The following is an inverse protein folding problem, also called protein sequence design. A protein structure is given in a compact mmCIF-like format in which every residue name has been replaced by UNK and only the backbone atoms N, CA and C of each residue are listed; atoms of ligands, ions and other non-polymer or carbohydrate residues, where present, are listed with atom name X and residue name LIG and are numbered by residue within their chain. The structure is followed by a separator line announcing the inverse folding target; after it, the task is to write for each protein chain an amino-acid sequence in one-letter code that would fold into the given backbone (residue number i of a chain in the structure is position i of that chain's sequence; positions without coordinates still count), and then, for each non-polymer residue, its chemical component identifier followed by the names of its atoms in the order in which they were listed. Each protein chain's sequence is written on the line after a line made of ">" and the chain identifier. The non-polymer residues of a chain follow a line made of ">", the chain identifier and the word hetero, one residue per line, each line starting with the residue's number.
data_IF_735538810551
#
_entry.id   IF_735538810551
#
_cell.length_a   1.000
_cell.length_b   1.000
_cell.length_c   1.000
_cell.angle_alpha   90.00
_cell.angle_beta   90.00
_cell.angle_gamma   90.00
#
_symmetry.space_group_name_H-M   'P 1'
#
loop_
_entity.id
_entity.type
_entity.pdbx_description
1 polymer ?
#
# COMPACT_ATOMS: atom_id res chain seq x y z
N UNK A 1 2.48 35.46 -36.04
CA UNK A 1 3.26 33.96 -36.13
C UNK A 1 4.94 34.95 -35.18
N UNK A 2 4.84 34.65 -34.27
CA UNK A 2 6.13 35.58 -33.05
C UNK A 2 6.71 33.97 -32.77
N UNK A 3 7.61 34.29 -33.10
CA UNK A 3 8.67 33.32 -32.87
C UNK A 3 9.65 33.30 -31.81
N UNK A 4 9.03 31.65 -30.74
CA UNK A 4 9.64 31.07 -29.95
C UNK A 4 10.45 30.65 -29.49
N UNK A 5 11.78 31.02 -30.05
CA UNK A 5 12.70 30.19 -30.38
C UNK A 5 13.88 30.35 -28.97
N UNK A 6 13.37 30.62 -27.90
CA UNK A 6 14.29 30.61 -26.59
C UNK A 6 13.46 30.64 -25.50
N UNK A 7 12.17 30.18 -24.91
CA UNK A 7 11.51 30.31 -23.84
C UNK A 7 11.56 29.19 -22.65
N UNK A 8 12.16 29.37 -21.95
CA UNK A 8 12.69 28.52 -21.00
C UNK A 8 11.73 27.41 -20.49
N UNK A 9 11.69 26.17 -20.38
CA UNK A 9 10.91 25.59 -20.29
C UNK A 9 9.53 25.43 -18.52
N UNK A 10 10.43 26.19 -17.87
CA UNK A 10 9.53 27.15 -16.54
C UNK A 10 8.31 27.54 -16.64
N UNK A 11 9.17 28.84 -17.65
CA UNK A 11 8.12 29.80 -18.35
C UNK A 11 6.75 29.27 -19.04
N UNK A 12 7.01 28.37 -19.82
CA UNK A 12 6.16 27.82 -20.60
C UNK A 12 5.14 26.97 -20.01
N UNK A 13 5.47 26.27 -19.06
CA UNK A 13 4.95 25.51 -18.17
C UNK A 13 4.41 25.90 -17.28
N UNK A 14 4.29 27.09 -16.58
CA UNK A 14 3.14 28.07 -15.77
C UNK A 14 2.55 28.85 -16.76
N UNK A 15 2.53 29.17 -17.72
CA UNK A 15 1.60 29.37 -18.91
C UNK A 15 0.72 28.59 -19.00
N UNK A 16 0.90 27.14 -19.30
CA UNK A 16 -0.05 26.38 -19.41
C UNK A 16 -0.68 25.92 -18.36
N UNK A 17 -0.14 26.10 -17.19
CA UNK A 17 -1.05 25.66 -16.02
C UNK A 17 -1.92 26.79 -15.83
N UNK A 18 -1.33 28.14 -16.06
CA UNK A 18 -2.58 29.01 -15.87
C UNK A 18 -3.19 29.26 -16.46
N UNK A 19 -3.17 28.48 -17.91
CA UNK A 19 -4.14 28.21 -18.98
C UNK A 19 -5.55 27.56 -19.16
N UNK A 20 -5.41 26.79 -18.21
CA UNK A 20 -6.52 25.44 -17.51
C UNK A 20 -6.73 24.80 -18.78
N UNK A 21 -6.28 24.70 -19.75
CA UNK A 21 -6.60 24.20 -21.10
C UNK A 21 -6.60 22.60 -21.00
N UNK A 22 -5.61 21.99 -20.00
CA UNK A 22 -5.02 20.41 -20.30
C UNK A 22 -5.32 20.18 -18.77
N UNK A 23 -6.36 19.11 -19.08
CA UNK A 23 -7.44 18.34 -18.21
C UNK A 23 -6.25 17.65 -16.81
N UNK A 24 -6.31 18.06 -15.75
CA UNK A 24 -5.37 17.45 -14.70
C UNK A 24 -4.16 18.34 -14.37
N UNK A 25 -3.70 19.08 -15.16
CA UNK A 25 -2.61 19.84 -15.43
C UNK A 25 -2.90 21.65 -13.94
N UNK A 26 -2.31 21.21 -12.96
CA UNK A 26 -2.84 22.44 -12.27
C UNK A 26 -1.74 22.45 -11.08
N UNK A 27 -1.97 23.82 -10.44
CA UNK A 27 -1.23 23.84 -8.67
C UNK A 27 -1.72 22.88 -7.62
N UNK A 28 -1.04 22.72 -6.71
CA UNK A 28 -1.06 21.81 -5.76
C UNK A 28 -1.32 22.71 -4.67
N UNK A 29 -0.57 23.40 -4.94
CA UNK A 29 -0.67 24.65 -3.15
C UNK A 29 -0.83 26.05 -3.84
N UNK A 30 -1.49 26.97 -3.07
CA UNK A 30 -2.19 28.32 -3.07
C UNK A 30 -1.22 29.10 -3.52
N UNK A 31 0.18 28.82 -2.76
CA UNK A 31 1.77 29.94 -3.40
C UNK A 31 2.28 29.46 -4.65
N UNK A 32 1.52 28.77 -5.35
CA UNK A 32 2.13 27.92 -6.55
C UNK A 32 3.70 27.70 -6.73
N UNK A 33 3.94 26.83 -5.91
CA UNK A 33 5.56 26.60 -6.07
C UNK A 33 5.13 24.67 -6.42
N UNK A 34 4.03 23.75 -6.37
CA UNK A 34 3.70 23.46 -6.53
C UNK A 34 2.69 22.66 -7.64
N UNK A 35 2.79 21.67 -8.35
CA UNK A 35 1.89 21.47 -9.52
C UNK A 35 1.92 20.04 -10.17
N UNK A 36 1.18 19.74 -10.74
CA UNK A 36 1.00 18.45 -10.96
C UNK A 36 0.61 18.02 -12.59
N UNK A 37 1.02 17.44 -13.27
CA UNK A 37 1.15 16.89 -14.34
C UNK A 37 0.54 15.66 -14.58
N UNK A 38 -0.58 15.26 -15.48
CA UNK A 38 -1.08 14.19 -15.63
C UNK A 38 -0.28 12.94 -16.03
N UNK A 39 -0.23 11.60 -15.52
CA UNK A 39 0.85 10.78 -16.43
C UNK A 39 0.19 9.10 -16.81
N UNK A 40 -0.84 9.64 -17.37
CA UNK A 40 -1.54 8.04 -18.14
C UNK A 40 -0.46 7.23 -18.74
N UNK A 41 -0.49 6.38 -18.55
CA UNK A 41 0.15 5.19 -19.70
C UNK A 41 -0.75 5.02 -21.11
N UNK A 42 -0.26 4.76 -21.98
CA UNK A 42 -0.64 4.90 -23.47
C UNK A 42 -1.56 3.09 -23.37
N UNK A 43 -0.45 1.97 -22.53
CA UNK A 43 -1.31 0.77 -22.62
C UNK A 43 -2.47 1.04 -22.06
N UNK A 44 -3.35 1.74 -21.14
CA UNK A 44 -4.41 1.63 -20.23
C UNK A 44 -5.59 1.68 -21.11
N UNK A 45 -6.66 0.80 -21.44
CA UNK A 45 -8.19 0.59 -22.16
C UNK A 45 -8.27 2.08 -22.79
N UNK A 46 -8.67 2.70 -21.37
CA UNK A 46 -9.06 4.20 -21.08
C UNK A 46 -8.27 5.37 -21.99
N UNK A 47 -6.96 5.17 -22.32
CA UNK A 47 -6.30 6.00 -22.71
C UNK A 47 -6.76 6.52 -23.89
N UNK A 48 -6.88 7.97 -23.92
CA UNK A 48 -7.36 8.64 -25.11
C UNK A 48 -6.14 9.90 -25.35
N UNK A 49 -5.71 9.68 -26.42
CA UNK A 49 -3.95 10.12 -26.65
C UNK A 49 -4.48 11.45 -26.85
N UNK A 50 -5.61 12.24 -27.40
CA UNK A 50 -5.96 13.87 -27.51
C UNK A 50 -6.17 14.35 -26.22
N UNK A 51 -6.39 13.16 -25.09
CA UNK A 51 -6.80 14.44 -23.99
C UNK A 51 -4.98 13.87 -22.92
N UNK A 52 -5.19 12.92 -22.98
CA UNK A 52 -4.14 12.21 -21.92
C UNK A 52 -2.44 13.08 -23.01
N UNK A 53 -2.13 13.09 -24.20
CA UNK A 53 -1.31 13.46 -24.64
C UNK A 53 -1.29 14.76 -24.86
N UNK A 54 -1.91 15.44 -24.75
CA UNK A 54 -2.56 16.94 -24.83
C UNK A 54 -0.94 17.81 -24.58
N UNK A 55 -0.66 17.99 -23.07
CA UNK A 55 -0.01 18.86 -22.88
C UNK A 55 1.37 17.84 -23.25
N UNK A 56 2.05 16.81 -23.72
CA UNK A 56 3.46 16.21 -23.64
C UNK A 56 3.26 17.09 -25.46
N UNK A 57 1.67 16.70 -26.43
CA UNK A 57 1.51 17.60 -27.64
C UNK A 57 2.14 18.92 -27.62
N UNK A 58 1.58 19.36 -26.75
CA UNK A 58 2.04 21.13 -26.59
C UNK A 58 3.34 21.72 -26.75
N UNK A 59 4.00 20.37 -25.81
CA UNK A 59 5.42 20.63 -25.56
C UNK A 59 6.34 20.38 -27.03
N UNK A 60 5.64 19.42 -27.56
CA UNK A 60 6.75 19.06 -28.77
C UNK A 60 6.44 19.98 -30.40
N UNK A 61 5.09 21.19 -29.72
CA UNK A 61 4.83 21.76 -30.53
C UNK A 61 5.65 23.18 -30.38
N UNK A 62 5.39 23.20 -29.21
CA UNK A 62 6.59 24.45 -28.79
C UNK A 62 7.95 24.52 -29.03
N UNK A 63 8.43 23.16 -28.86
CA UNK A 63 9.69 23.16 -29.21
C UNK A 63 10.39 22.63 -30.48
N UNK A 64 8.94 22.91 -31.59
CA UNK A 64 8.97 22.45 -32.80
C UNK A 64 9.29 21.08 -33.98
N UNK A 65 9.16 20.49 -32.73
CA UNK A 65 9.55 18.81 -32.72
C UNK A 65 8.43 18.31 -33.18
N UNK A 66 7.06 19.01 -33.69
CA UNK A 66 5.82 18.34 -34.29
C UNK A 66 5.32 19.28 -34.84
N UNK A 67 5.23 18.96 -36.29
CA UNK A 67 3.70 19.92 -36.77
C UNK A 67 2.29 19.26 -36.82
N UNK A 68 1.49 20.14 -37.33
CA UNK A 68 0.27 19.51 -37.52
C UNK A 68 0.33 18.77 -38.92
N UNK A 69 -0.01 17.37 -38.83
CA UNK A 69 0.27 16.24 -40.23
C UNK A 69 1.06 15.44 -40.00
N UNK A 70 2.09 15.58 -38.99
CA UNK A 70 2.78 14.80 -38.67
C UNK A 70 2.53 13.48 -37.92
N UNK A 71 2.96 12.57 -38.34
CA UNK A 71 3.03 11.34 -37.66
C UNK A 71 2.84 11.32 -35.92
N UNK A 72 1.71 10.76 -35.26
CA UNK A 72 1.88 11.09 -33.78
C UNK A 72 2.47 10.07 -33.05
N UNK A 73 3.04 10.68 -32.02
CA UNK A 73 4.09 9.83 -31.07
C UNK A 73 3.49 9.82 -29.81
N UNK A 74 2.92 9.74 -29.17
CA UNK A 74 2.79 10.19 -27.60
C UNK A 74 3.89 9.87 -26.52
N UNK A 75 4.17 8.36 -26.94
CA UNK A 75 5.50 8.15 -26.31
C UNK A 75 6.71 8.83 -26.32
N UNK A 76 7.05 9.55 -27.46
CA UNK A 76 8.36 10.00 -27.78
C UNK A 76 7.71 11.68 -27.22
N UNK A 77 6.87 12.14 -27.07
CA UNK A 77 6.39 13.37 -26.31
C UNK A 77 6.43 13.33 -25.02
N UNK A 78 5.94 12.46 -24.70
CA UNK A 78 5.98 12.38 -22.97
C UNK A 78 7.89 12.51 -22.55
N UNK A 79 8.64 11.22 -23.40
CA UNK A 79 10.05 11.03 -22.73
C UNK A 79 10.34 12.03 -23.07
N UNK A 80 10.32 12.94 -24.07
CA UNK A 80 10.95 14.66 -23.89
C UNK A 80 10.72 15.47 -22.88
N UNK A 81 9.24 15.30 -22.76
CA UNK A 81 9.00 16.41 -21.56
C UNK A 81 9.73 15.75 -20.38
N UNK A 82 9.60 14.91 -19.75
CA UNK A 82 10.23 13.93 -18.45
C UNK A 82 11.47 14.29 -18.61
N UNK A 83 12.65 14.03 -20.01
CA UNK A 83 13.69 14.23 -19.80
C UNK A 83 14.10 15.61 -19.44
N UNK A 84 12.95 16.79 -19.94
CA UNK A 84 13.51 18.41 -19.98
C UNK A 84 12.91 18.76 -18.27
N UNK A 85 11.87 17.95 -17.63
CA UNK A 85 12.09 17.98 -16.26
C UNK A 85 12.82 17.59 -15.46
N UNK A 86 13.37 16.53 -15.54
CA UNK A 86 14.95 15.84 -15.07
C UNK A 86 16.24 16.85 -15.34
N UNK A 87 15.93 16.92 -16.09
CA UNK A 87 17.68 17.79 -16.73
C UNK A 87 17.33 19.30 -16.31
N UNK A 88 16.28 20.00 -15.95
CA UNK A 88 15.95 21.02 -15.00
C UNK A 88 16.15 21.50 -14.17
N UNK A 89 17.06 22.60 -13.54
CA UNK A 89 17.15 23.38 -12.08
C UNK A 89 16.10 23.95 -11.79
N UNK A 90 15.31 24.34 -12.56
CA UNK A 90 13.89 24.75 -12.09
C UNK A 90 13.00 23.69 -11.59
N UNK A 91 13.29 22.39 -11.12
CA UNK A 91 11.91 21.45 -11.20
C UNK A 91 12.87 20.13 -10.07
N UNK A 92 12.05 20.03 -9.23
CA UNK A 92 12.29 18.46 -8.18
C UNK A 92 10.95 17.54 -8.49
N UNK A 93 10.93 16.78 -9.03
CA UNK A 93 10.01 15.41 -8.51
C UNK A 93 9.26 15.17 -7.45
N UNK A 94 8.62 15.90 -6.72
CA UNK A 94 7.77 14.96 -5.71
C UNK A 94 7.39 14.23 -5.18
N UNK A 95 7.93 12.81 -5.43
CA UNK A 95 7.58 11.14 -5.42
C UNK A 95 6.67 10.74 -4.53
N UNK A 96 6.76 11.39 -3.11
CA UNK A 96 5.57 11.38 -1.94
C UNK A 96 4.57 11.37 -2.36
N UNK A 97 4.06 12.75 -3.09
CA UNK A 97 3.12 13.23 -3.62
C UNK A 97 2.26 12.87 -4.60
N UNK A 98 2.87 12.41 -5.37
CA UNK A 98 2.75 11.38 -6.70
C UNK A 98 1.75 10.59 -6.96
N UNK A 99 0.90 10.63 -7.57
CA UNK A 99 0.09 9.35 -7.67
C UNK A 99 -0.19 8.53 -9.14
N UNK A 100 0.29 7.59 -9.12
CA UNK A 100 0.53 7.16 -9.90
C UNK A 100 -0.11 5.25 -10.48
N UNK A 101 -1.40 5.41 -9.37
CA UNK A 101 -1.96 4.08 -9.07
C UNK A 101 -3.59 4.75 -8.92
N UNK A 102 -3.64 5.88 -9.55
CA UNK A 102 -5.43 6.06 -9.53
C UNK A 102 -5.64 6.23 -10.88
N UNK A 103 -7.39 6.19 -11.15
CA UNK A 103 -8.04 5.92 -11.97
C UNK A 103 -6.96 7.30 -13.15
N UNK A 104 -6.63 7.82 -12.71
CA UNK A 104 -6.87 9.61 -13.43
C UNK A 104 -5.07 9.94 -12.56
N UNK A 105 -4.02 9.18 -13.38
CA UNK A 105 -2.75 8.96 -12.60
C UNK A 105 -1.85 10.65 -12.63
N UNK A 106 -0.98 11.27 -11.95
CA UNK A 106 -0.56 11.92 -11.94
C UNK A 106 0.84 12.44 -11.04
N UNK A 107 1.62 12.84 -11.44
CA UNK A 107 3.33 13.54 -10.83
C UNK A 107 3.33 14.40 -10.14
N UNK A 108 3.46 14.77 -9.12
CA UNK A 108 4.09 16.26 -8.84
C UNK A 108 5.29 16.73 -8.66
N UNK A 109 5.70 17.94 -9.05
CA UNK A 109 6.43 18.86 -9.48
C UNK A 109 6.62 20.07 -8.28
N UNK A 110 8.09 20.45 -7.71
CA UNK A 110 8.23 21.33 -6.99
C UNK A 110 9.04 22.57 -7.70
N UNK A 111 8.69 23.76 -8.01
CA UNK A 111 9.67 24.59 -8.40
C UNK A 111 10.28 24.89 -8.05
N UNK A 112 11.97 25.09 -7.59
CA UNK A 112 12.91 25.28 -6.98
C UNK A 112 13.40 26.85 -6.73
N UNK A 113 13.30 27.32 -5.98
CA UNK A 113 13.91 28.68 -5.92
C UNK A 113 15.24 29.14 -6.55
N UNK A 114 15.68 30.29 -6.97
CA UNK A 114 16.94 30.44 -7.15
C UNK A 114 17.72 30.50 -6.75
N UNK A 115 17.63 30.61 -5.32
CA UNK A 115 18.82 30.86 -4.39
C UNK A 115 18.99 28.83 -4.07
N UNK A 116 18.59 28.06 -3.99
CA UNK A 116 18.46 26.87 -3.73
C UNK A 116 18.89 25.92 -4.90
N UNK A 117 18.82 26.57 -6.29
CA UNK A 117 19.34 25.96 -7.57
C UNK A 117 20.93 25.94 -7.65
N UNK A 118 22.00 26.44 -6.59
CA UNK A 118 23.25 26.81 -6.81
C UNK A 118 24.10 25.67 -6.16
N UNK A 119 23.53 24.68 -5.72
CA UNK A 119 24.29 23.46 -4.71
C UNK A 119 23.96 21.71 -5.24
N UNK A 120 23.50 21.47 -6.17
CA UNK A 120 23.64 20.30 -6.56
C UNK A 120 22.78 19.94 -8.13
N UNK A 121 23.60 18.75 -8.98
CA UNK A 121 24.37 17.51 -8.23
C UNK A 121 25.55 17.20 -9.79
N UNK A 122 26.29 17.35 -8.70
CA UNK A 122 27.84 16.63 -9.92
C UNK A 122 27.53 15.02 -9.91
N UNK A 123 27.18 14.30 -10.50
CA UNK A 123 27.63 13.31 -10.54
C UNK A 123 29.25 13.07 -10.90
N UNK A 124 29.83 12.44 -10.82
CA UNK A 124 31.33 11.91 -10.90
C UNK A 124 31.62 11.43 -12.59
N UNK A 125 32.28 11.87 -13.08
CA UNK A 125 33.14 11.57 -14.34
C UNK A 125 33.85 12.18 -14.99
N UNK A 126 35.28 11.59 -15.09
CA UNK A 126 36.10 12.35 -15.10
C UNK A 126 36.28 13.36 -16.28
N UNK A 127 36.95 14.80 -16.52
CA UNK A 127 37.93 15.59 -17.01
C UNK A 127 38.01 15.15 -18.37
N UNK A 128 36.97 15.96 -19.41
CA UNK A 128 38.54 16.48 -20.84
C UNK A 128 37.89 17.90 -20.72
N UNK A 129 38.80 19.16 -21.09
CA UNK A 129 38.78 20.25 -20.91
C UNK A 129 37.93 20.51 -22.22
N UNK A 130 37.13 21.63 -22.47
CA UNK A 130 37.61 22.89 -23.20
C UNK A 130 36.09 23.59 -23.56
N UNK A 131 36.61 25.28 -23.32
CA UNK A 131 35.70 26.39 -23.07
C UNK A 131 34.87 26.31 -24.58
N UNK A 132 33.45 27.04 -23.98
CA UNK A 132 33.40 28.23 -24.66
C UNK A 132 31.49 28.59 -24.39
N UNK A 133 31.13 29.14 -23.95
CA UNK A 133 29.36 29.49 -23.42
C UNK A 133 28.66 29.55 -25.05
N UNK A 134 27.77 28.71 -25.49
CA UNK A 134 26.82 28.59 -26.04
C UNK A 134 25.39 27.97 -25.17
N UNK A 135 24.16 28.65 -25.41
CA UNK A 135 22.88 28.04 -24.72
C UNK A 135 22.52 26.63 -25.14
N UNK A 136 22.89 25.61 -24.09
CA UNK A 136 22.76 24.31 -24.92
C UNK A 136 21.53 24.12 -25.10
N UNK A 137 21.13 23.65 -26.68
CA UNK A 137 19.59 23.28 -26.32
C UNK A 137 19.29 21.93 -26.01
N UNK A 138 18.48 21.60 -25.29
CA UNK A 138 18.08 20.67 -24.23
C UNK A 138 17.50 19.78 -24.97
N UNK A 139 17.82 19.02 -25.53
CA UNK A 139 17.44 17.95 -26.59
C UNK A 139 17.87 16.61 -26.02
N UNK A 140 17.15 15.55 -25.58
CA UNK A 140 17.74 14.22 -25.59
C UNK A 140 17.76 13.33 -26.81
N UNK A 141 18.84 12.44 -26.83
CA UNK A 141 19.39 11.89 -28.56
C UNK A 141 18.08 10.74 -28.64
N UNK A 142 18.37 10.52 -29.64
CA UNK A 142 17.00 9.32 -30.21
C UNK A 142 17.64 7.81 -29.72
N UNK A 143 18.41 7.80 -29.40
CA UNK A 143 18.92 6.46 -28.56
C UNK A 143 18.36 6.41 -27.29
N UNK A 144 18.86 7.58 -26.45
CA UNK A 144 18.04 7.62 -24.92
C UNK A 144 17.01 7.41 -24.91
N UNK A 145 16.15 8.24 -26.59
CA UNK A 145 14.77 7.97 -26.29
C UNK A 145 14.20 6.77 -26.04
N UNK A 146 14.46 6.02 -27.10
CA UNK A 146 14.33 4.52 -27.40
C UNK A 146 14.66 3.72 -26.21
N UNK A 147 15.98 4.20 -25.31
CA UNK A 147 15.71 3.21 -24.18
C UNK A 147 14.97 4.03 -22.89
N UNK A 148 14.83 4.86 -22.67
CA UNK A 148 13.69 5.37 -21.74
C UNK A 148 12.30 4.85 -22.20
N UNK A 149 11.55 4.95 -23.45
CA UNK A 149 10.59 4.20 -23.92
C UNK A 149 10.41 2.89 -23.18
N UNK A 150 11.41 2.43 -23.54
CA UNK A 150 11.91 0.83 -23.28
C UNK A 150 11.66 0.27 -21.49
N UNK A 151 12.43 1.39 -20.74
CA UNK A 151 12.29 1.48 -19.66
C UNK A 151 10.77 2.11 -18.99
N UNK A 152 9.77 2.79 -19.75
CA UNK A 152 8.61 3.17 -19.38
C UNK A 152 7.76 1.85 -19.43
N UNK A 153 7.83 1.17 -20.23
CA UNK A 153 7.16 0.52 -21.00
C UNK A 153 7.63 -1.08 -19.87
N UNK A 154 8.85 -1.33 -19.90
CA UNK A 154 9.60 -2.35 -19.07
C UNK A 154 9.24 -2.10 -17.45
N UNK A 155 8.98 -0.57 -16.96
CA UNK A 155 8.84 -0.71 -15.51
C UNK A 155 7.48 -1.66 -15.26
N UNK A 156 6.77 -2.58 -16.05
CA UNK A 156 6.54 -3.44 -15.52
C UNK A 156 7.43 -4.63 -14.76
N UNK A 157 7.38 -4.21 -13.22
CA UNK A 157 8.17 -4.33 -12.23
C UNK A 157 8.81 -5.95 -12.16
N UNK A 158 10.25 -6.34 -12.79
CA UNK A 158 10.87 -6.95 -12.66
C UNK A 158 10.90 -7.81 -11.16
N UNK A 159 10.04 -8.56 -10.67
CA UNK A 159 10.21 -9.51 -9.69
C UNK A 159 11.72 -10.03 -9.40
N UNK A 160 12.52 -9.48 -8.29
CA UNK A 160 13.34 -9.77 -7.98
C UNK A 160 13.37 -11.01 -7.11
N UNK A 161 14.46 -11.66 -6.88
CA UNK A 161 13.88 -13.12 -5.72
C UNK A 161 13.68 -12.87 -4.42
N UNK A 162 12.32 -13.28 -4.19
CA UNK A 162 12.46 -12.68 -2.76
C UNK A 162 13.36 -13.72 -1.87
N UNK A 163 14.14 -13.09 -1.35
CA UNK A 163 14.83 -13.34 -0.11
C UNK A 163 14.80 -12.72 1.28
N UNK A 164 14.11 -13.37 1.98
CA UNK A 164 13.71 -12.87 3.65
C UNK A 164 15.26 -12.68 4.02
N UNK A 165 15.67 -11.36 4.88
CA UNK A 165 16.97 -11.63 5.90
C UNK A 165 16.55 -12.68 6.90
N UNK A 166 16.77 -13.72 6.72
CA UNK A 166 17.23 -14.37 8.04
C UNK A 166 18.71 -14.25 8.92
N UNK A 167 17.48 -14.01 10.35
CA UNK A 167 18.68 -13.17 11.20
C UNK A 167 19.45 -14.52 11.57
N UNK A 168 20.86 -14.23 11.49
CA UNK A 168 21.61 -15.23 11.43
C UNK A 168 22.26 -15.27 13.12
N UNK A 169 22.03 -15.82 13.92
CA UNK A 169 22.05 -16.12 15.28
C UNK A 169 23.23 -17.40 15.19
N UNK A 170 24.28 -17.31 15.33
CA UNK A 170 25.53 -18.58 15.77
C UNK A 170 25.58 -18.14 16.77
N UNK A 171 26.16 -18.98 17.78
CA UNK A 171 26.04 -19.13 19.11
C UNK A 171 26.01 -20.09 20.30
N UNK A 172 26.95 -21.32 20.01
CA UNK A 172 27.06 -22.34 21.06
C UNK A 172 25.99 -23.66 20.84
N UNK A 173 26.51 -24.87 20.53
CA UNK A 173 25.36 -25.85 20.93
C UNK A 173 25.97 -26.29 21.69
N UNK A 174 25.26 -26.86 23.05
CA UNK A 174 25.06 -27.72 24.15
C UNK A 174 24.06 -28.66 23.99
N UNK A 175 24.03 -29.58 24.67
CA UNK A 175 23.04 -30.58 24.03
C UNK A 175 21.86 -30.66 24.83
N UNK A 176 20.98 -30.98 24.53
CA UNK A 176 19.71 -31.21 25.27
C UNK A 176 18.41 -31.93 24.69
N UNK A 177 18.16 -32.76 25.08
CA UNK A 177 16.94 -33.53 24.29
C UNK A 177 15.82 -33.30 23.42
N UNK A 178 15.14 -34.13 22.60
CA UNK A 178 14.61 -33.45 21.35
C UNK A 178 13.35 -33.18 22.62
N UNK A 179 12.11 -32.41 23.15
CA UNK A 179 11.12 -32.13 23.50
C UNK A 179 10.36 -32.10 21.99
N UNK A 180 8.59 -32.40 22.73
CA UNK A 180 7.81 -32.63 20.81
C UNK A 180 7.58 -31.62 20.96
N UNK A 181 8.28 -30.64 20.50
CA UNK A 181 7.65 -28.86 19.61
C UNK A 181 7.01 -28.73 18.40
N UNK A 182 5.80 -29.56 18.12
CA UNK A 182 5.20 -29.84 16.89
C UNK A 182 3.91 -28.83 17.27
N UNK A 183 3.20 -28.61 18.31
CA UNK A 183 1.51 -28.07 18.13
C UNK A 183 0.83 -26.76 18.50
N UNK A 184 2.25 -25.93 18.30
CA UNK A 184 1.88 -24.48 19.32
C UNK A 184 1.30 -23.25 17.88
N UNK A 185 2.43 -23.65 17.13
CA UNK A 185 1.92 -22.08 15.61
C UNK A 185 0.76 -22.29 15.31
N UNK A 186 0.12 -23.87 15.38
CA UNK A 186 -1.13 -24.27 13.72
C UNK A 186 -2.47 -23.34 14.47
N UNK A 187 -2.37 -22.81 16.19
CA UNK A 187 -3.20 -22.64 16.62
C UNK A 187 -3.70 -20.70 16.46
N UNK A 188 -2.68 -20.16 16.23
CA UNK A 188 -2.59 -18.79 16.09
C UNK A 188 -2.23 -18.28 14.20
N UNK A 189 -2.35 -19.32 13.69
CA UNK A 189 -2.60 -18.98 12.23
C UNK A 189 -3.96 -19.24 11.65
N UNK A 190 -4.93 -19.17 12.24
CA UNK A 190 -6.09 -19.32 11.63
C UNK A 190 -7.35 -18.00 11.52
N UNK A 191 -6.88 -17.98 10.65
CA UNK A 191 -7.78 -16.60 10.26
C UNK A 191 -9.24 -16.89 9.34
N UNK A 192 -10.62 -16.25 9.67
CA UNK A 192 -11.83 -15.77 9.22
C UNK A 192 -11.37 -14.65 8.17
N UNK A 193 -11.62 -14.72 6.99
CA UNK A 193 -12.03 -13.99 5.87
C UNK A 193 -13.00 -13.41 5.23
N UNK A 194 -13.83 -12.37 5.10
CA UNK A 194 -14.89 -12.25 5.03
C UNK A 194 -15.42 -11.28 4.05
N UNK A 195 -15.80 -11.17 2.78
CA UNK A 195 -16.07 -9.78 1.80
C UNK A 195 -17.19 -9.78 1.81
N UNK A 196 -17.24 -8.01 1.55
CA UNK A 196 -18.00 -7.14 1.71
C UNK A 196 -18.14 -6.35 0.36
N UNK A 197 -19.17 -6.46 -0.80
CA UNK A 197 -19.77 -5.28 -1.50
C UNK A 197 -20.79 -4.65 -1.20
N UNK A 198 -20.33 -3.26 -1.43
CA UNK A 198 -21.72 -2.63 -1.49
C UNK A 198 -22.48 -2.63 0.08
N UNK A 199 -21.63 -3.13 1.26
CA UNK A 199 -22.09 -4.06 2.72
C UNK A 199 -22.79 -4.90 2.35
N UNK A 200 -23.39 -5.79 1.17
CA UNK A 200 -23.59 -6.58 1.27
C UNK A 200 -22.41 -7.96 1.63
N UNK A 201 -22.18 -8.99 2.24
CA UNK A 201 -21.48 -10.15 2.65
C UNK A 201 -22.02 -11.10 0.86
N UNK A 202 -20.52 -11.16 0.73
CA UNK A 202 -20.32 -12.08 -0.33
C UNK A 202 -20.18 -13.16 0.11
N UNK A 203 -18.95 -13.74 0.83
CA UNK A 203 -17.93 -14.71 0.70
C UNK A 203 -17.26 -14.45 2.01
N UNK A 204 -17.10 -15.81 2.80
CA UNK A 204 -16.64 -16.08 3.98
C UNK A 204 -15.49 -16.97 3.40
N UNK A 205 -14.80 -17.24 3.97
CA UNK A 205 -13.16 -18.31 4.10
C UNK A 205 -12.80 -17.83 5.57
N UNK A 206 -12.17 -19.79 5.45
CA UNK A 206 -11.17 -19.72 6.83
C UNK A 206 -10.08 -20.29 6.21
N UNK A 207 -8.47 -19.55 6.30
CA UNK A 207 -7.46 -19.58 6.26
C UNK A 207 -6.83 -20.68 7.35
N UNK A 208 -6.13 -21.74 7.45
CA UNK A 208 -5.59 -22.30 8.33
C UNK A 208 -4.36 -22.92 7.90
N UNK A 209 -3.98 -21.86 6.36
CA UNK A 209 -2.46 -22.32 6.28
C UNK A 209 -1.42 -21.61 6.83
N UNK A 210 -0.37 -22.06 7.61
CA UNK A 210 1.04 -21.36 8.26
C UNK A 210 1.47 -20.48 7.55
N UNK A 211 1.87 -20.36 6.49
CA UNK A 211 2.18 -19.90 6.25
C UNK A 211 1.19 -17.86 5.68
N UNK A 212 -0.03 -18.08 6.46
CA UNK A 212 -1.08 -17.10 5.53
C UNK A 212 -1.66 -17.42 4.41
N UNK A 213 -2.30 -16.32 3.43
CA UNK A 213 -2.63 -16.55 2.46
C UNK A 213 -2.34 -15.20 1.42
N UNK A 214 -2.86 -15.18 0.52
CA UNK A 214 -2.86 -14.38 -0.98
C UNK A 214 -3.88 -14.17 -1.37
N UNK A 215 -4.51 -12.46 -1.23
CA UNK A 215 -6.04 -12.33 -1.02
C UNK A 215 -5.63 -11.59 -2.28
N UNK A 216 -6.33 -12.50 -3.77
CA UNK A 216 -6.43 -12.00 -4.66
C UNK A 216 -7.50 -12.24 -5.74
N UNK A 217 -7.97 -11.23 -6.90
CA UNK A 217 -8.83 -11.72 -8.01
C UNK A 217 -8.95 -13.29 -8.31
N UNK A 218 -9.30 -13.87 -8.84
CA UNK A 218 -9.17 -15.36 -9.71
C UNK A 218 -8.56 -14.61 -10.84
N UNK A 219 -7.39 -15.70 -11.43
CA UNK A 219 -6.54 -15.48 -12.95
C UNK A 219 -7.15 -16.45 -13.42
N UNK A 220 -7.49 -15.92 -14.99
CA UNK A 220 -8.17 -17.16 -15.62
C UNK A 220 -6.84 -17.73 -16.44
N UNK A 221 -7.19 -18.89 -16.23
CA UNK A 221 -6.28 -19.91 -16.77
C UNK A 221 -4.89 -20.08 -18.16
N UNK A 222 -5.59 -18.81 -18.98
CA UNK A 222 -4.25 -18.23 -19.82
C UNK A 222 -3.22 -17.42 -19.77
N UNK A 223 -2.93 -17.25 -18.62
CA UNK A 223 -1.65 -16.30 -18.09
C UNK A 223 -1.07 -17.34 -16.98
N UNK A 224 -0.18 -17.92 -17.13
CA UNK A 224 0.43 -18.86 -16.35
C UNK A 224 0.18 -18.08 -14.66
N UNK A 225 0.43 -19.18 -13.20
CA UNK A 225 0.30 -19.03 -12.36
C UNK A 225 1.32 -17.70 -11.48
N UNK A 226 1.56 -16.58 -12.68
CA UNK A 226 3.06 -15.92 -12.00
C UNK A 226 2.95 -15.34 -11.17
N UNK A 227 1.69 -15.52 -9.72
CA UNK A 227 1.98 -14.72 -8.73
C UNK A 227 1.78 -16.15 -7.72
N UNK A 228 1.20 -17.18 -7.85
CA UNK A 228 1.00 -18.44 -7.12
C UNK A 228 2.43 -19.04 -6.59
N UNK A 229 2.63 -18.07 -5.37
CA UNK A 229 3.72 -18.94 -4.84
C UNK A 229 3.13 -20.61 -4.18
N UNK A 230 3.69 -21.48 -3.75
CA UNK A 230 3.40 -22.99 -3.48
C UNK A 230 3.70 -22.66 -1.61
N UNK A 231 3.74 -21.43 -1.48
CA UNK A 231 4.13 -21.42 0.13
C UNK A 231 3.00 -21.07 0.74
N UNK A 232 1.50 -20.58 0.24
CA UNK A 232 0.42 -19.71 0.78
C UNK A 232 -0.69 -19.96 0.56
N UNK A 233 -1.43 -20.16 0.82
CA UNK A 233 -2.91 -20.14 0.64
C UNK A 233 -3.75 -19.29 -0.39
N UNK A 234 -4.01 -19.36 -1.79
CA UNK A 234 -4.61 -18.66 -2.31
C UNK A 234 -6.48 -18.61 -1.85
N UNK A 235 -6.62 -17.21 -1.86
CA UNK A 235 -7.89 -16.34 -1.30
C UNK A 235 -8.25 -15.66 -2.55
N UNK A 236 -9.65 -15.64 -2.68
CA UNK A 236 -10.25 -14.85 -4.27
C UNK A 236 -11.27 -13.89 -3.62
N UNK A 237 -10.94 -13.19 -4.32
CA UNK A 237 -12.10 -12.19 -4.68
C UNK A 237 -13.39 -12.49 -5.78
N UNK A 238 -14.72 -12.26 -4.70
CA UNK A 238 -15.59 -13.05 -5.12
C UNK A 238 -16.06 -12.12 -6.41
N UNK A 239 -16.44 -12.92 -7.33
CA UNK A 239 -17.00 -12.41 -8.96
C UNK A 239 -17.38 -11.24 -8.60
N UNK A 240 -17.25 -10.05 -9.56
CA UNK A 240 -18.66 -9.06 -9.92
C UNK A 240 -19.69 -9.28 -10.24
N UNK A 241 -20.00 -10.61 -10.91
CA UNK A 241 -21.14 -10.96 -11.72
C UNK A 241 -21.82 -11.66 -10.75
N UNK A 242 -21.60 -11.45 -9.14
CA UNK A 242 -22.55 -11.73 -8.46
C UNK A 242 -23.44 -10.51 -7.82
N UNK A 243 -23.08 -9.38 -8.31
CA UNK A 243 -23.43 -8.17 -7.81
C UNK A 243 -24.71 -7.54 -8.36
N UNK A 244 -25.73 -7.99 -7.99
CA UNK A 244 -27.22 -7.20 -8.54
C UNK A 244 -26.96 -6.08 -8.97
N UNK A 245 -26.66 -4.95 -8.64
CA UNK A 245 -26.65 -3.28 -9.37
C UNK A 245 -25.65 -3.42 -10.56
N UNK A 246 -26.08 -3.01 -11.74
CA UNK A 246 -24.94 -3.06 -12.88
C UNK A 246 -24.15 -1.86 -12.62
N UNK A 247 -24.53 -0.36 -12.05
CA UNK A 247 -23.64 0.51 -11.80
C UNK A 247 -22.51 -0.17 -10.75
N UNK A 248 -22.86 -0.98 -9.48
CA UNK A 248 -21.73 -1.14 -9.10
C UNK A 248 -20.62 -2.38 -9.47
N UNK A 249 -21.61 -2.85 -9.99
CA UNK A 249 -20.81 -4.26 -10.93
C UNK A 249 -19.96 -3.72 -11.44
N UNK A 250 -19.88 -2.91 -12.76
CA UNK A 250 -19.27 -2.34 -13.65
C UNK A 250 -18.21 -1.81 -12.56
N UNK A 251 -18.72 -0.83 -11.79
CA UNK A 251 -17.40 -0.05 -11.04
C UNK A 251 -16.50 -1.21 -10.05
N UNK A 252 -16.84 -1.69 -9.28
CA UNK A 252 -16.65 -2.94 -8.88
C UNK A 252 -15.19 -3.86 -9.39
N UNK A 253 -16.04 -4.31 -10.90
CA UNK A 253 -15.02 -4.96 -11.79
C UNK A 253 -13.89 -4.44 -12.05
N UNK A 254 -13.79 -2.80 -12.39
CA UNK A 254 -12.71 -2.63 -12.75
C UNK A 254 -11.78 -1.98 -11.48
N UNK A 255 -12.30 -2.12 -10.59
CA UNK A 255 -11.24 -2.05 -9.39
C UNK A 255 -10.61 -3.32 -8.97
N UNK A 256 -11.66 -4.61 -9.26
CA UNK A 256 -10.56 -5.74 -8.96
C UNK A 256 -9.63 -5.87 -10.25
N UNK A 257 -9.55 -5.20 -11.64
CA UNK A 257 -8.71 -5.28 -11.95
C UNK A 257 -7.07 -4.49 -11.34
N UNK A 258 -7.66 -3.70 -10.71
CA UNK A 258 -6.07 -3.43 -9.92
C UNK A 258 -5.76 -3.66 -8.95
N UNK A 259 -6.34 -5.15 -8.74
CA UNK A 259 -6.14 -5.83 -7.25
C UNK A 259 -5.13 -7.39 -7.69
N UNK A 260 -4.77 -7.56 -8.74
CA UNK A 260 -4.55 -8.60 -9.61
C UNK A 260 -2.99 -8.92 -8.84
N UNK A 261 -1.86 -8.39 -8.34
CA UNK A 261 -1.37 -8.41 -7.38
C UNK A 261 -1.27 -9.11 -5.98
N UNK A 262 -3.01 -8.41 -5.62
CA UNK A 262 -3.26 -8.93 -4.18
C UNK A 262 -2.75 -8.40 -3.01
N UNK A 263 -2.90 -8.56 -2.02
CA UNK A 263 -2.19 -8.67 -0.40
C UNK A 263 -1.69 -9.70 -0.21
N UNK A 264 -0.46 -9.89 0.88
CA UNK A 264 -0.40 -11.10 1.20
C UNK A 264 -0.56 -11.12 2.64
N UNK A 265 -1.22 -11.59 3.54
CA UNK A 265 -1.66 -11.98 4.96
C UNK A 265 -1.12 -12.90 5.59
N UNK A 266 -0.39 -12.66 6.84
CA UNK A 266 0.16 -13.89 7.41
C UNK A 266 -0.80 -13.66 9.19
N UNK A 267 -0.44 -14.58 10.12
CA UNK A 267 -0.90 -14.85 11.18
C UNK A 267 0.25 -14.93 12.09
N UNK A 268 0.02 -14.68 13.08
CA UNK A 268 1.49 -15.63 14.11
C UNK A 268 0.42 -15.36 15.30
N UNK A 269 1.57 -15.63 16.80
CA UNK A 269 1.25 -15.09 17.95
C UNK A 269 1.14 -13.53 18.42
N UNK A 270 2.01 -13.06 17.64
CA UNK A 270 2.30 -11.44 17.83
C UNK A 270 0.71 -10.95 17.52
N UNK A 271 0.41 -11.38 16.21
CA UNK A 271 -1.06 -11.00 15.03
C UNK A 271 -1.22 -11.04 13.79
N UNK A 272 -1.80 -9.71 12.77
CA UNK A 272 -1.84 -9.85 11.76
C UNK A 272 -0.62 -9.34 10.95
N UNK A 273 0.06 -9.39 10.23
CA UNK A 273 0.91 -8.61 9.30
C UNK A 273 0.41 -8.75 8.06
N UNK A 274 0.15 -7.84 6.90
CA UNK A 274 0.23 -7.72 5.76
C UNK A 274 0.73 -7.09 4.80
N UNK A 275 0.84 -7.25 3.67
CA UNK A 275 1.76 -6.87 2.59
C UNK A 275 1.21 -6.36 0.87
N UNK A 276 0.67 -4.68 1.03
CA UNK A 276 0.32 -4.63 -0.11
C UNK A 276 0.66 -4.79 -1.32
N UNK A 277 0.18 -5.58 -2.45
CA UNK A 277 1.67 -5.47 -3.88
C UNK A 277 0.47 -4.88 -4.86
N UNK A 278 -0.68 -4.66 -4.69
CA UNK A 278 -1.85 -4.15 -5.74
C UNK A 278 -1.74 -2.92 -6.31
N UNK A 279 -2.03 -2.37 -7.21
CA UNK A 279 -2.32 -1.24 -8.09
C UNK A 279 -3.10 -0.35 -6.97
N UNK A 280 -4.14 -0.74 -6.62
CA UNK A 280 -5.14 -0.34 -5.95
C UNK A 280 -5.06 0.23 -4.53
N UNK A 281 -5.50 1.34 -3.74
CA UNK A 281 -5.29 2.28 -3.15
C UNK A 281 -5.78 1.23 -1.62
N UNK A 282 -5.23 1.07 -0.65
CA UNK A 282 -6.14 -0.03 0.84
C UNK A 282 -5.97 0.88 1.81
N UNK A 283 -7.08 0.85 2.62
CA UNK A 283 -7.04 1.87 3.66
C UNK A 283 -7.43 0.64 4.76
N UNK A 284 -7.16 0.87 5.62
CA UNK A 284 -7.21 -0.26 7.39
C UNK A 284 -7.95 0.39 8.43
N UNK A 285 -8.66 -0.34 9.36
CA UNK A 285 -8.88 0.00 10.51
C UNK A 285 -9.26 -1.18 11.46
N UNK A 286 -8.70 -1.40 12.39
CA UNK A 286 -8.32 -2.14 13.61
C UNK A 286 -8.30 -1.68 14.94
N UNK A 287 -8.35 -2.64 16.17
CA UNK A 287 -7.75 -2.32 17.08
C UNK A 287 -6.67 -1.51 17.45
N UNK A 288 -6.34 -0.18 17.02
CA UNK A 288 -5.23 0.98 17.24
C UNK A 288 -5.64 1.49 19.20
N UNK A 289 -4.51 1.82 19.34
CA UNK A 289 -4.24 2.11 20.70
C UNK A 289 -5.25 3.26 21.63
N UNK A 290 -5.09 2.35 22.88
CA UNK A 290 -6.38 2.88 23.96
C UNK A 290 -6.26 4.50 24.22
N UNK A 291 -6.97 4.83 24.51
CA UNK A 291 -6.78 6.10 25.41
C UNK A 291 -7.39 7.97 25.19
N UNK A 292 -8.22 8.00 23.82
CA UNK A 292 -9.46 9.04 23.78
C UNK A 292 -10.46 8.54 23.01
N UNK A 293 -11.44 9.49 22.82
CA UNK A 293 -12.77 10.17 22.63
C UNK A 293 -12.85 10.09 21.09
N UNK A 294 -12.04 9.76 20.35
CA UNK A 294 -11.84 10.22 18.79
C UNK A 294 -11.36 9.44 18.16
N UNK A 295 -11.88 8.18 17.54
CA UNK A 295 -11.70 7.32 16.43
C UNK A 295 -10.38 7.09 16.11
N UNK A 296 -10.10 5.76 16.13
CA UNK A 296 -8.54 5.29 15.50
C UNK A 296 -9.11 5.42 13.66
N UNK A 297 -8.39 6.38 13.69
CA UNK A 297 -8.59 7.14 11.91
C UNK A 297 -8.12 5.90 11.02
N UNK A 298 -8.62 5.34 10.29
CA UNK A 298 -8.25 4.40 9.34
C UNK A 298 -6.59 5.04 8.26
N UNK A 299 -6.11 4.18 8.69
CA UNK A 299 -4.54 4.08 7.70
C UNK A 299 -4.74 3.51 6.65
N UNK A 300 -4.16 4.56 5.77
CA UNK A 300 -3.19 3.63 4.22
C UNK A 300 -2.66 2.65 4.62
N UNK A 301 -2.73 1.83 3.72
CA UNK A 301 -1.36 1.05 3.72
C UNK A 301 -0.40 1.59 2.28
N UNK A 302 0.67 1.45 2.66
CA UNK A 302 2.01 1.56 2.12
C UNK A 302 2.19 0.38 0.92
N UNK A 303 2.32 0.32 -0.31
CA UNK A 303 2.82 -0.52 -1.20
C UNK A 303 4.34 -1.18 -0.81
N UNK A 304 4.36 -2.46 -0.64
CA UNK A 304 5.35 -3.32 -0.43
C UNK A 304 5.83 -3.21 0.78
N UNK A 305 4.83 -2.59 1.83
CA UNK A 305 5.70 -2.08 2.82
C UNK A 305 4.80 -3.33 3.94
N UNK A 306 5.91 -4.16 4.85
CA UNK A 306 5.08 -4.91 5.86
C UNK A 306 4.59 -4.23 6.98
N UNK A 307 3.27 -4.17 7.25
CA UNK A 307 2.57 -3.19 8.09
C UNK A 307 1.97 -4.74 9.06
N UNK A 308 2.34 -4.49 10.81
CA UNK A 308 1.54 -5.56 11.93
C UNK A 308 0.27 -4.40 11.72
N UNK A 309 -1.61 -5.06 11.41
CA UNK A 309 -2.38 -4.12 11.07
C UNK A 309 -3.55 -5.17 12.75
N UNK A 310 -3.01 -6.56 13.22
CA UNK A 310 -3.47 -6.40 14.17
C UNK A 310 -2.62 -6.51 15.45
N UNK A 311 -2.67 -6.53 16.55
CA UNK A 311 -1.89 -6.98 18.06
C UNK A 311 -2.19 -8.05 18.84
N UNK A 312 -2.04 -9.10 18.76
CA UNK A 312 -2.76 -9.97 20.12
C UNK A 312 -2.29 -9.50 21.22
N UNK A 313 -1.86 -9.03 21.70
CA UNK A 313 -1.02 -8.48 23.19
C UNK A 313 -2.24 -7.51 23.08
N UNK A 314 -2.04 -6.15 22.28
CA UNK A 314 -3.31 -5.44 22.96
C UNK A 314 -4.70 -5.94 22.91
N UNK A 315 -5.20 -6.75 22.41
CA UNK A 315 -6.58 -7.25 22.25
C UNK A 315 -6.52 -8.10 23.59
N UNK A 316 -5.53 -8.79 24.27
CA UNK A 316 -5.78 -9.82 25.57
C UNK A 316 -5.84 -8.32 26.95
N UNK A 317 -5.08 -7.52 26.47
CA UNK A 317 -5.17 -6.56 27.23
C UNK A 317 -6.67 -5.73 27.57
N UNK A 318 -7.06 -5.24 26.35
CA UNK A 318 -8.18 -4.98 26.04
C UNK A 318 -9.25 -6.18 26.61
N UNK A 319 -9.08 -7.29 26.31
CA UNK A 319 -10.21 -8.28 27.21
C UNK A 319 -10.32 -8.55 28.81
N UNK A 320 -9.12 -8.26 29.06
CA UNK A 320 -8.82 -8.30 30.41
C UNK A 320 -10.09 -6.72 31.23
N UNK A 321 -9.30 -5.42 30.37
CA UNK A 321 -10.22 -4.37 31.19
C UNK A 321 -11.41 -4.82 30.80
N UNK A 322 -12.27 -5.46 29.52
CA UNK A 322 -13.44 -5.54 28.84
C UNK A 322 -14.18 -6.51 30.66
N UNK A 323 -13.10 -7.89 30.65
CA UNK A 323 -14.03 -8.45 31.24
C UNK A 323 -14.11 -7.95 33.27
N UNK A 324 -13.37 -6.99 33.50
CA UNK A 324 -13.46 -6.13 34.59
C UNK A 324 -14.38 -4.86 34.29
N UNK A 325 -14.82 -4.79 33.09
CA UNK A 325 -16.16 -3.62 33.07
C UNK A 325 -15.76 -2.55 32.90
N UNK A 326 -14.33 -1.97 32.40
CA UNK A 326 -14.24 -0.83 32.57
C UNK A 326 -14.35 -0.22 30.70
N UNK A 327 -13.98 -1.22 29.92
CA UNK A 327 -14.37 -0.77 28.53
C UNK A 327 -15.21 -1.89 27.86
N UNK A 328 -15.93 -1.49 26.71
CA UNK A 328 -16.66 -2.31 25.68
C UNK A 328 -15.86 -3.30 24.95
N UNK A 329 -16.24 -4.13 24.61
CA UNK A 329 -16.09 -5.27 23.84
C UNK A 329 -14.69 -4.78 22.90
N UNK A 330 -13.71 -5.51 23.00
CA UNK A 330 -12.34 -5.18 22.04
C UNK A 330 -13.07 -6.07 20.29
N UNK A 331 -12.94 -5.40 19.40
CA UNK A 331 -13.35 -5.99 18.37
C UNK A 331 -12.00 -7.07 17.81
N UNK A 332 -12.25 -8.01 17.22
CA UNK A 332 -11.37 -9.36 17.23
C UNK A 332 -10.87 -9.40 15.43
N UNK A 333 -11.57 -8.46 15.01
CA UNK A 333 -11.36 -8.23 13.32
C UNK A 333 -10.15 -6.78 12.91
N UNK A 334 -10.05 -6.80 11.83
CA UNK A 334 -9.42 -6.12 10.65
C UNK A 334 -10.25 -5.51 10.03
N UNK A 335 -10.89 -4.47 9.54
CA UNK A 335 -11.28 -3.84 8.25
C UNK A 335 -10.53 -3.42 7.13
N UNK A 336 -10.79 -3.74 6.05
CA UNK A 336 -9.47 -3.47 4.74
C UNK A 336 -11.03 -2.81 4.03
N UNK A 337 -10.68 -1.70 3.15
CA UNK A 337 -10.85 -0.68 2.55
C UNK A 337 -10.63 -0.71 0.98
N UNK A 338 -10.94 -1.58 0.04
CA UNK A 338 -10.19 -1.28 -1.43
C UNK A 338 -10.39 -0.51 -2.26
N UNK A 339 -9.87 0.43 -2.51
CA UNK A 339 -9.98 1.01 -3.44
C UNK A 339 -10.58 2.69 -3.36
N UNK A 340 -11.34 2.81 -2.35
CA UNK A 340 -12.14 4.07 -1.34
C UNK A 340 -11.29 4.09 -0.38
N UNK A 341 -11.31 5.41 0.37
CA UNK A 341 -10.73 5.89 1.42
C UNK A 341 -11.82 5.91 1.85
N UNK A 342 -11.28 5.14 3.81
CA UNK A 342 -12.34 4.93 4.92
C UNK A 342 -12.00 6.22 5.72
N UNK A 343 -13.09 6.54 6.20
CA UNK A 343 -13.33 7.96 7.36
C UNK A 343 -13.39 7.35 8.25
N UNK A 344 -14.36 6.51 8.56
CA UNK A 344 -14.67 5.92 9.45
C UNK A 344 -15.44 4.47 9.54
N UNK A 345 -15.40 3.48 10.64
CA UNK A 345 -16.23 2.33 10.26
C UNK A 345 -17.52 2.51 9.82
N UNK A 346 -18.31 3.23 10.23
CA UNK A 346 -19.44 3.47 9.96
C UNK A 346 -19.92 3.72 8.37
N UNK A 347 -18.72 4.45 7.13
CA UNK A 347 -18.97 4.46 6.06
C UNK A 347 -18.69 3.25 5.61
N UNK A 348 -18.23 2.21 6.35
CA UNK A 348 -17.60 0.79 5.78
C UNK A 348 -19.40 0.01 4.50
N UNK A 349 -20.13 0.03 5.07
CA UNK A 349 -21.38 -0.02 4.80
C UNK A 349 -21.61 0.65 3.03
N UNK A 350 -21.21 1.34 2.86
CA UNK A 350 -21.15 2.14 1.20
C UNK A 350 -20.01 2.22 0.72
N UNK A 351 -18.80 1.15 1.01
CA UNK A 351 -17.80 0.86 0.23
C UNK A 351 -18.12 0.04 -1.02
N UNK A 352 -17.76 -0.04 -2.13
CA UNK A 352 -17.51 -1.19 -2.95
C UNK A 352 -16.68 -2.41 -2.42
N UNK A 353 -15.78 -2.08 -1.90
CA UNK A 353 -15.17 -3.66 -1.28
C UNK A 353 -14.44 -3.30 -0.05
N UNK A 354 -15.20 -4.02 0.82
CA UNK A 354 -14.84 -4.00 1.94
C UNK A 354 -14.40 -5.84 2.32
N UNK A 355 -12.90 -6.00 2.78
CA UNK A 355 -12.18 -7.91 3.21
C UNK A 355 -12.36 -7.02 5.15
N UNK A 356 -13.01 -7.60 5.79
CA UNK A 356 -12.54 -8.06 7.21
C UNK A 356 -11.51 -9.49 7.53
N UNK A 357 -10.84 -9.35 8.22
CA UNK A 357 -9.89 -10.32 8.67
C UNK A 357 -10.12 -10.16 10.36
N UNK A 358 -10.07 -11.81 10.47
CA UNK A 358 -10.52 -11.69 12.34
C UNK A 358 -9.11 -13.24 12.83
N UNK A 359 -8.71 -12.49 14.03
CA UNK A 359 -8.14 -14.29 13.86
C UNK A 359 -9.16 -14.84 14.97
N UNK A 360 -9.57 -16.14 14.62
CA UNK A 360 -10.57 -17.25 15.05
C UNK A 360 -10.92 -17.43 16.46
N UNK A 361 -9.30 -17.47 17.23
CA UNK A 361 -8.69 -17.62 18.94
C UNK A 361 -9.71 -16.36 19.24
N UNK A 362 -8.78 -15.13 18.86
CA UNK A 362 -9.47 -13.86 19.44
C UNK A 362 -10.82 -14.13 19.38
N UNK A 363 -12.12 -14.59 18.50
CA UNK A 363 -13.53 -14.27 18.67
C UNK A 363 -14.00 -15.51 19.64
N UNK A 364 -13.42 -16.87 19.37
CA UNK A 364 -13.81 -17.83 20.40
C UNK A 364 -13.53 -17.27 21.54
N UNK A 365 -12.59 -16.73 21.99
CA UNK A 365 -12.45 -15.82 23.65
C UNK A 365 -13.50 -14.96 23.89
N UNK A 366 -13.42 -13.94 22.60
CA UNK A 366 -14.93 -13.00 23.24
C UNK A 366 -16.13 -13.71 23.04
N UNK A 367 -16.47 -14.72 22.36
CA UNK A 367 -17.56 -15.31 22.60
C UNK A 367 -17.56 -16.42 23.87
N UNK A 368 -16.74 -16.16 24.43
CA UNK A 368 -16.53 -17.36 25.79
C UNK A 368 -16.85 -16.44 26.95
N UNK A 369 -16.22 -15.11 26.81
CA UNK A 369 -16.47 -14.42 27.89
C UNK A 369 -18.04 -13.54 27.82
N UNK A 370 -18.33 -13.53 26.53
CA UNK A 370 -19.76 -13.10 26.47
C UNK A 370 -20.34 -13.73 27.34
N UNK A 371 -20.33 -15.33 26.39
CA UNK A 371 -21.70 -16.43 27.39
C UNK A 371 -21.41 -16.46 28.75
N UNK A 372 -20.00 -16.26 29.54
CA UNK A 372 -19.84 -16.04 30.64
C UNK A 372 -20.65 -15.18 31.72
N UNK A 373 -20.44 -14.13 31.05
CA UNK A 373 -21.07 -12.57 31.31
C UNK A 373 -22.76 -12.61 31.43
N UNK A 374 -23.35 -13.51 30.31
CA UNK A 374 -24.61 -13.47 30.15
C UNK A 374 -25.20 -14.77 30.72
N UNK A 375 -24.74 -15.72 31.76
CA UNK A 375 -24.61 -16.85 32.40
C UNK A 375 -24.61 -16.45 33.94
N UNK A 376 -23.93 -15.28 34.39
CA UNK A 376 -24.03 -14.76 35.82
C UNK A 376 -25.44 -13.72 35.49
N UNK A 377 -26.15 -13.12 34.52
CA UNK A 377 -27.85 -12.86 34.31
C UNK A 377 -28.56 -13.92 34.74
N UNK A 378 -28.32 -14.72 34.08
CA UNK A 378 -29.12 -15.76 33.90
C UNK A 378 -29.00 -17.44 34.83
N UNK A 379 -29.38 -17.12 36.08
CA UNK A 379 -29.44 -18.76 36.66
C UNK A 379 -30.04 -19.90 35.89
N UNK A 380 -29.62 -20.60 35.92
CA UNK A 380 -29.96 -21.87 36.10
C UNK A 380 -29.08 -23.01 35.31
N UNK A 381 -28.65 -23.72 35.75
CA UNK A 381 -27.14 -24.86 35.69
C UNK A 381 -27.72 -25.89 34.73
N UNK A 382 -28.01 -26.04 33.74
CA UNK A 382 -27.72 -27.08 32.89
C UNK A 382 -26.69 -27.38 31.74
N UNK A 383 -26.37 -28.37 31.67
CA UNK A 383 -24.87 -28.83 31.74
C UNK A 383 -24.46 -29.29 30.09
N UNK A 384 -23.81 -28.60 29.47
CA UNK A 384 -23.08 -29.21 28.12
C UNK A 384 -21.40 -29.01 28.38
N UNK A 385 -21.26 -30.33 28.29
CA UNK A 385 -19.81 -30.68 28.37
C UNK A 385 -19.23 -31.52 27.24
N UNK A 386 -18.91 -30.78 26.16
CA UNK A 386 -18.19 -31.28 25.03
C UNK A 386 -17.21 -30.52 24.23
N UNK A 387 -17.46 -28.96 24.22
CA UNK A 387 -16.37 -27.95 24.13
C UNK A 387 -15.21 -27.42 24.96
N UNK A 388 -15.72 -28.01 26.04
CA UNK A 388 -14.42 -27.57 27.43
C UNK A 388 -12.92 -27.60 27.22
N UNK A 389 -12.50 -28.72 26.06
CA UNK A 389 -11.20 -28.96 26.22
C UNK A 389 -10.01 -28.18 25.03
N UNK A 390 -11.00 -28.11 24.12
CA UNK A 390 -10.85 -26.25 23.26
C UNK A 390 -10.93 -25.15 24.39
N UNK A 391 -11.88 -25.03 25.17
CA UNK A 391 -11.94 -23.99 25.74
C UNK A 391 -10.83 -23.37 27.04
N UNK A 392 -10.69 -24.97 27.77
CA UNK A 392 -9.54 -24.73 28.20
C UNK A 392 -8.03 -24.51 27.98
N UNK A 393 -7.83 -25.02 26.78
CA UNK A 393 -6.64 -24.98 26.06
C UNK A 393 -6.09 -23.91 25.81
N UNK A 394 -7.01 -22.58 25.37
CA UNK A 394 -7.60 -21.43 25.10
C UNK A 394 -7.10 -20.55 26.40
N UNK A 395 -7.54 -20.81 27.43
CA UNK A 395 -7.83 -20.31 28.96
C UNK A 395 -6.44 -20.29 29.47
N UNK A 396 -5.43 -21.67 28.97
CA UNK A 396 -4.37 -21.49 29.76
C UNK A 396 -3.31 -20.96 28.94
N UNK A 397 -3.83 -20.72 26.97
CA UNK A 397 -2.88 -20.11 26.35
C UNK A 397 -3.31 -18.49 26.98
N UNK A 398 -4.40 -18.11 27.08
CA UNK A 398 -4.34 -16.43 27.76
C UNK A 398 -4.11 -16.51 28.94
N UNK A 399 -3.81 -17.15 29.99
CA UNK A 399 -3.53 -16.65 31.22
C UNK A 399 -1.80 -16.81 31.12
N UNK A 400 -1.54 -17.82 30.27
CA UNK A 400 0.38 -17.91 30.24
C UNK A 400 0.62 -16.78 29.76
N UNK A 401 0.35 -16.02 28.29
CA UNK A 401 0.15 -15.06 27.80
C UNK A 401 0.20 -13.53 28.82
N UNK A 402 -0.85 -13.59 29.86
CA UNK A 402 -0.98 -12.64 31.11
C UNK A 402 -0.19 -12.62 31.75
N UNK A 403 0.60 -14.05 32.01
CA UNK A 403 1.33 -14.50 33.37
C UNK A 403 2.87 -13.80 32.81
N UNK A 404 3.02 -13.62 31.52
CA UNK A 404 4.17 -13.31 30.83
C UNK A 404 4.56 -11.28 31.16
N UNK A 405 5.19 -11.20 31.88
CA UNK A 405 5.91 -9.56 32.14
C UNK A 405 7.15 -10.01 31.73
N UNK A 406 6.97 -9.30 30.50
CA UNK A 406 7.87 -8.64 29.56
C UNK A 406 9.08 -8.23 30.97
N UNK A 407 10.17 -8.46 30.70
CA UNK A 407 10.84 -7.48 31.59
C UNK A 407 11.55 -6.20 30.66
N UNK A 408 11.23 -5.05 31.47
CA UNK A 408 10.95 -4.15 31.42
C UNK A 408 12.76 -3.63 31.12
N UNK A 409 13.69 -3.56 29.85
CA UNK A 409 15.11 -3.11 29.73
C UNK A 409 15.03 -1.81 30.06
N UNK A 410 15.76 -1.51 31.00
CA UNK A 410 16.19 -0.16 31.47
C UNK A 410 16.75 0.91 30.78
N UNK A 411 16.46 1.72 30.39
CA UNK A 411 17.16 2.85 29.50
C UNK A 411 18.49 2.72 29.99
N UNK A 412 19.43 2.47 29.24
CA UNK A 412 20.85 2.45 29.59
C UNK A 412 21.34 4.09 29.14
N UNK A 413 21.37 4.72 30.09
CA UNK A 413 22.06 5.65 29.96
C UNK A 413 23.32 5.81 29.94
N UNK A 414 24.14 5.67 28.65
CA UNK A 414 25.93 5.42 29.09
C UNK A 414 26.32 6.77 29.17
N UNK A 415 27.09 6.69 31.09
CA UNK A 415 27.92 8.13 31.07
C UNK A 415 28.83 7.66 30.06
N UNK A 416 29.23 8.81 29.92
CA UNK A 416 30.72 9.40 28.68
C UNK A 416 31.71 9.16 29.72
N UNK A 417 32.78 8.38 28.92
CA UNK A 417 34.06 8.26 29.71
C UNK A 417 35.04 9.05 28.64
N UNK A 418 35.82 9.93 29.19
CA UNK A 418 37.10 10.52 28.44
C UNK A 418 38.06 9.41 28.13
N UNK A 419 38.23 10.12 26.36
CA UNK A 419 39.42 9.36 25.50
C UNK A 419 40.82 9.74 26.18
N UNK A 420 41.51 9.07 26.82
CA UNK A 420 43.03 9.54 27.06
C UNK A 420 43.31 9.50 25.78
N UNK A 421 44.48 10.07 25.59
CA UNK A 421 45.49 10.61 24.56
C UNK A 421 46.32 9.71 24.04
#
# INVERSE_FOLDING_TARGET
>A
MSNSGGRRLKQWLMEQIQSAQYSGLQWEDESRTMFRIPWKHAGKQDYNQEVDASIFKAWAVFKGKFKEGDKAEPATWKTRLRCALNKSPDFEEVTDRSQLDISDPYKVYRIVPEEEQKHGKVSMMPMATTSSGDATEMDCSPAEIEELIKEEESCSIQASPEYWPQANINAFSLHQEPMPSGTSNSVFSQLMISFFYGGKLMHNTLVTHPEGCRISPQQHLGCGALYSSDSMQSVHFPPAELIEYDRQRYVTRKLLGHLERGVLVRANQEGIFIKRLCQSRIFWSGLSEASSQYNSMPSKLERDAVVKIFDTGRFYQAMQLYQEGQIPAPDPAVTLCFGEELSDLNSAKSKLIIVQISIVNCQHMLETVNMRRSQQYSNNPTMEVCDDVATEQMARIYQDLCSYSVPQRSPCYRDNMPITV
#
